data_IF_854183912572
#
_entry.id   IF_854183912572
#
_cell.length_a   1.000
_cell.length_b   1.000
_cell.length_c   1.000
_cell.angle_alpha   90.00
_cell.angle_beta   90.00
_cell.angle_gamma   90.00
#
_symmetry.space_group_name_H-M   'P 1'
#
loop_
_entity.id
_entity.type
_entity.pdbx_description
1 polymer ?
#
# COMPACT_ATOMS: atom_id res chain seq x y z
N UNK A 1 -7.19 -13.18 -19.64
CA UNK A 1 -5.98 -12.71 -19.99
C UNK A 1 -5.85 -11.17 -19.96
N UNK A 2 -4.53 -11.33 -19.91
CA UNK A 2 -3.89 -9.95 -19.44
C UNK A 2 -3.47 -9.61 -20.67
N UNK A 3 -3.94 -8.35 -21.28
CA UNK A 3 -3.21 -7.69 -22.22
C UNK A 3 -3.33 -6.02 -22.15
N UNK A 4 -1.99 -6.07 -22.99
CA UNK A 4 -1.53 -4.09 -22.39
C UNK A 4 -2.12 -3.86 -24.07
N UNK A 5 -3.35 -2.75 -23.77
CA UNK A 5 -3.86 -2.09 -25.23
C UNK A 5 -3.72 -0.37 -24.97
N UNK A 6 -3.41 0.33 -25.56
CA UNK A 6 -3.65 1.36 -25.71
C UNK A 6 -2.48 2.38 -24.53
N UNK A 7 -1.94 1.75 -23.34
CA UNK A 7 -1.31 1.88 -22.86
C UNK A 7 0.42 1.80 -22.98
N UNK A 8 0.87 2.61 -21.88
CA UNK A 8 2.54 2.38 -22.09
C UNK A 8 2.96 1.24 -20.75
N UNK A 9 3.78 0.96 -21.13
CA UNK A 9 4.47 -0.28 -20.33
C UNK A 9 4.28 -0.06 -18.77
N UNK A 10 4.89 1.20 -18.59
CA UNK A 10 4.90 1.97 -16.94
C UNK A 10 3.16 1.67 -16.55
N UNK A 11 2.11 1.88 -17.45
CA UNK A 11 0.82 2.12 -16.80
C UNK A 11 0.18 0.62 -16.54
N UNK A 12 0.82 -0.11 -17.47
CA UNK A 12 0.14 -1.35 -17.85
C UNK A 12 0.71 -2.34 -16.52
N UNK A 13 1.89 -2.11 -15.83
CA UNK A 13 2.49 -2.41 -14.90
C UNK A 13 1.98 -1.86 -13.30
N UNK A 14 1.60 -0.93 -13.60
CA UNK A 14 1.14 -0.27 -12.52
C UNK A 14 -0.38 -0.48 -12.76
N UNK A 15 -0.75 -0.95 -13.45
CA UNK A 15 -2.62 -1.56 -13.43
C UNK A 15 -2.15 -3.10 -12.97
N UNK A 16 -1.71 -3.82 -13.30
CA UNK A 16 -1.06 -5.06 -12.35
C UNK A 16 -0.86 -5.02 -11.41
N UNK A 17 -0.15 -4.14 -10.59
CA UNK A 17 0.59 -4.15 -9.58
C UNK A 17 -0.89 -3.72 -8.74
N UNK A 18 -1.47 -2.85 -8.73
CA UNK A 18 -3.14 -2.39 -8.28
C UNK A 18 -3.91 -3.42 -7.94
N UNK A 19 -3.63 -3.72 -9.45
CA UNK A 19 -5.22 -5.16 -9.22
C UNK A 19 -4.49 -6.27 -8.39
N UNK A 20 -3.37 -6.78 -8.29
CA UNK A 20 -3.18 -7.52 -7.65
C UNK A 20 -2.80 -7.49 -6.12
N UNK A 21 -2.65 -6.07 -5.31
CA UNK A 21 -2.34 -5.38 -4.45
C UNK A 21 -1.06 -5.38 -4.36
N UNK A 22 -0.45 -5.37 -5.10
CA UNK A 22 1.23 -4.94 -5.13
C UNK A 22 1.85 -3.57 -5.15
N UNK A 23 2.20 -3.13 -3.79
CA UNK A 23 3.16 -2.01 -4.16
C UNK A 23 4.38 -1.66 -4.27
N UNK A 24 5.12 -1.07 -4.43
CA UNK A 24 6.78 -0.83 -4.94
C UNK A 24 7.14 0.58 -4.33
N UNK A 25 8.21 0.22 -4.03
CA UNK A 25 9.68 1.36 -3.46
C UNK A 25 11.22 0.99 -4.52
N UNK A 26 11.37 2.19 -4.49
CA UNK A 26 13.24 2.12 -4.81
C UNK A 26 13.88 2.05 -4.12
N UNK A 27 14.66 1.20 -3.50
CA UNK A 27 15.84 1.05 -2.49
C UNK A 27 16.88 1.35 -2.90
N UNK A 28 17.75 2.17 -2.66
CA UNK A 28 18.69 2.71 -3.20
C UNK A 28 20.00 2.09 -2.85
N UNK A 29 20.90 1.55 -3.39
CA UNK A 29 21.72 0.76 -3.77
C UNK A 29 23.31 1.43 -3.15
N UNK A 30 24.31 1.16 -3.54
CA UNK A 30 25.61 1.61 -3.32
C UNK A 30 26.26 2.54 -4.56
N UNK A 31 26.18 3.70 -4.62
CA UNK A 31 27.24 5.19 -5.30
C UNK A 31 27.86 4.20 -6.14
N UNK A 32 28.76 3.14 -5.91
CA UNK A 32 29.95 2.35 -6.76
C UNK A 32 29.43 1.26 -7.44
N UNK A 33 27.63 1.22 -8.30
CA UNK A 33 27.46 0.15 -8.76
C UNK A 33 28.18 -0.65 -10.01
N UNK A 34 28.61 0.43 -10.71
CA UNK A 34 29.67 -0.10 -11.75
C UNK A 34 30.88 -1.27 -11.42
N UNK A 35 31.43 -0.73 -10.45
CA UNK A 35 32.68 -1.31 -9.93
C UNK A 35 32.07 -2.50 -8.95
N UNK A 36 31.16 -2.52 -8.30
CA UNK A 36 30.62 -3.44 -7.05
C UNK A 36 30.11 -4.65 -7.22
N UNK A 37 29.39 -4.59 -8.96
CA UNK A 37 28.59 -5.46 -9.21
C UNK A 37 27.20 -5.61 -8.73
N UNK A 38 27.11 -4.91 -7.76
CA UNK A 38 25.45 -4.47 -7.38
C UNK A 38 24.71 -2.62 -7.78
N UNK A 39 23.54 -3.12 -7.72
CA UNK A 39 22.59 -2.16 -9.22
C UNK A 39 22.25 -0.54 -7.92
N UNK A 40 22.49 0.31 -8.80
CA UNK A 40 22.98 1.52 -7.70
C UNK A 40 21.26 1.83 -7.37
N UNK A 41 20.28 1.70 -7.88
CA UNK A 41 18.69 1.38 -7.36
C UNK A 41 18.28 -0.08 -7.92
N UNK A 42 17.46 -0.43 -6.95
CA UNK A 42 16.25 -1.58 -7.12
C UNK A 42 15.32 -1.04 -6.85
N UNK A 43 14.32 -1.41 -8.12
CA UNK A 43 12.70 -1.56 -7.68
C UNK A 43 12.43 -2.53 -7.06
N UNK A 44 11.68 -2.66 -5.91
CA UNK A 44 10.79 -3.45 -4.95
C UNK A 44 9.75 -3.57 -5.16
N UNK A 45 8.98 -4.74 -5.59
CA UNK A 45 7.95 -5.17 -5.28
C UNK A 45 7.58 -5.57 -4.09
N UNK A 46 6.59 -5.74 -3.61
CA UNK A 46 6.41 -6.02 -2.36
C UNK A 46 4.39 -6.38 -2.08
N UNK A 47 3.90 -7.68 -1.99
CA UNK A 47 2.82 -7.78 -1.51
C UNK A 47 2.54 -7.76 0.26
N UNK A 48 2.90 -7.79 1.01
CA UNK A 48 3.72 -8.08 2.45
C UNK A 48 4.15 -7.48 3.05
N UNK A 49 3.92 -5.85 3.69
CA UNK A 49 4.44 -5.41 5.03
C UNK A 49 4.97 -5.75 5.47
N UNK A 50 4.64 -6.90 6.39
CA UNK A 50 5.37 -7.25 7.74
C UNK A 50 6.62 -8.02 7.00
N UNK A 51 7.17 -8.03 5.79
CA UNK A 51 8.87 -8.75 5.57
C UNK A 51 9.23 -7.49 5.35
N UNK A 52 9.16 -6.14 5.23
CA UNK A 52 9.84 -5.33 4.83
C UNK A 52 10.70 -5.27 6.18
N UNK A 53 12.80 -4.93 6.17
CA UNK A 53 13.15 -4.74 6.61
C UNK A 53 13.17 -3.36 7.53
N UNK A 54 13.63 -3.61 8.79
CA UNK A 54 13.54 -2.25 9.27
C UNK A 54 14.26 -1.27 9.19
N UNK A 55 14.15 -0.04 9.24
CA UNK A 55 14.82 1.04 8.58
C UNK A 55 16.15 1.06 9.19
N UNK A 56 16.98 1.66 8.56
CA UNK A 56 18.14 2.11 9.00
C UNK A 56 19.06 2.44 9.77
N UNK A 57 17.66 3.98 9.62
CA UNK A 57 17.34 5.10 11.05
C UNK A 57 17.63 4.26 11.88
N UNK A 58 16.46 3.42 12.01
CA UNK A 58 16.16 2.64 13.82
C UNK A 58 17.26 1.81 14.23
N UNK A 59 18.28 1.39 13.29
CA UNK A 59 19.03 0.67 13.50
C UNK A 59 20.37 1.57 14.26
N UNK A 60 20.65 2.42 14.21
CA UNK A 60 21.44 3.40 14.28
C UNK A 60 21.47 3.86 16.02
N UNK A 61 19.64 3.48 16.42
CA UNK A 61 19.45 4.16 17.75
C UNK A 61 19.81 2.51 18.91
N UNK A 62 20.19 2.86 19.82
CA UNK A 62 20.52 2.18 20.54
C UNK A 62 18.92 0.90 21.12
N UNK A 63 17.99 2.01 21.13
CA UNK A 63 16.09 1.26 21.23
C UNK A 63 15.58 1.03 19.95
N UNK A 64 16.20 0.67 19.08
CA UNK A 64 15.80 0.34 17.57
C UNK A 64 14.59 1.31 17.21
N UNK A 65 14.38 2.63 17.69
CA UNK A 65 13.42 3.50 17.19
C UNK A 65 13.99 4.98 17.03
N UNK A 66 13.79 5.52 16.17
CA UNK A 66 13.47 7.18 15.84
C UNK A 66 13.13 8.35 16.70
N UNK A 67 13.77 8.76 17.97
CA UNK A 67 13.28 9.62 18.44
C UNK A 67 12.16 11.01 18.03
N UNK A 68 11.74 11.12 18.63
CA UNK A 68 10.33 12.39 18.53
C UNK A 68 11.15 13.55 19.38
N UNK A 69 11.11 14.89 18.88
CA UNK A 69 11.75 16.15 19.26
C UNK A 69 10.78 17.37 19.22
N UNK A 70 9.63 17.72 19.91
CA UNK A 70 9.16 19.10 19.49
C UNK A 70 10.16 20.11 19.97
N UNK A 71 10.10 21.26 19.23
CA UNK A 71 10.60 22.41 19.69
C UNK A 71 11.66 23.20 19.77
N UNK A 72 12.48 23.98 20.21
CA UNK A 72 13.62 24.62 19.17
C UNK A 72 15.06 23.98 20.56
N UNK A 73 14.95 22.77 21.45
CA UNK A 73 15.86 22.59 21.81
C UNK A 73 17.00 21.55 20.78
N UNK A 74 18.23 22.34 21.82
CA UNK A 74 19.15 21.28 20.65
C UNK A 74 19.74 20.12 20.62
N UNK A 75 20.08 19.17 19.66
CA UNK A 75 19.99 17.99 19.37
C UNK A 75 21.15 17.54 19.54
N UNK A 76 21.16 16.27 19.91
CA UNK A 76 22.59 15.79 19.62
C UNK A 76 22.16 14.52 18.57
N UNK A 77 21.61 13.87 18.39
CA UNK A 77 20.81 13.50 17.16
C UNK A 77 20.01 13.75 16.30
N UNK A 78 19.91 12.87 14.76
CA UNK A 78 18.61 12.97 14.01
C UNK A 78 17.58 12.66 14.97
N UNK A 79 16.09 13.29 14.40
CA UNK A 79 14.87 13.12 15.22
C UNK A 79 13.85 13.80 14.59
N UNK A 80 12.56 13.09 14.60
CA UNK A 80 11.62 13.46 14.18
C UNK A 80 11.00 14.70 14.53
N UNK A 81 10.20 15.70 14.39
CA UNK A 81 10.20 17.34 14.73
C UNK A 81 8.96 17.44 14.66
N UNK A 82 8.23 16.96 13.51
CA UNK A 82 6.87 17.18 13.71
C UNK A 82 5.96 15.94 13.25
N UNK A 83 5.05 15.52 13.79
CA UNK A 83 3.91 14.38 13.76
C UNK A 83 2.28 15.05 13.56
N UNK A 84 1.73 14.46 12.33
CA UNK A 84 0.52 14.95 12.20
C UNK A 84 -0.12 13.62 11.32
N UNK A 85 -1.31 13.22 12.30
CA UNK A 85 -2.51 12.34 11.93
C UNK A 85 -3.26 12.98 11.60
N UNK A 86 -3.79 12.33 9.89
CA UNK A 86 -4.36 12.37 9.52
C UNK A 86 -5.37 11.40 8.94
N UNK A 87 -6.82 11.98 8.35
CA UNK A 87 -8.01 10.61 8.59
C UNK A 87 -8.88 10.96 7.15
N UNK A 88 -8.76 9.97 6.58
CA UNK A 88 -10.39 10.18 5.33
C UNK A 88 -11.39 9.14 5.46
N UNK A 89 -12.31 9.69 5.05
CA UNK A 89 -13.79 8.74 4.99
C UNK A 89 -12.96 7.77 3.52
N UNK A 90 -13.57 6.23 4.25
CA UNK A 90 -12.99 5.67 2.99
C UNK A 90 -14.54 4.63 2.99
N UNK A 91 -14.66 3.85 1.85
CA UNK A 91 -16.41 3.20 1.76
C UNK A 91 -16.30 2.32 2.74
N UNK A 92 -17.51 1.45 3.14
CA UNK A 92 -18.05 0.84 4.24
C UNK A 92 -17.70 -0.32 3.60
N UNK A 93 -17.79 -0.78 2.56
CA UNK A 93 -17.38 -1.79 1.62
C UNK A 93 -16.75 -1.85 0.32
N UNK A 94 -16.61 -3.16 -0.34
CA UNK A 94 -16.18 -3.28 -1.88
C UNK A 94 -17.14 -4.23 -1.96
N UNK A 95 -17.55 -4.60 -3.08
CA UNK A 95 -18.45 -5.59 -4.45
C UNK A 95 -17.98 -5.82 -5.52
N UNK A 96 -17.15 -6.74 -5.46
CA UNK A 96 -16.56 -7.48 -7.40
C UNK A 96 -17.48 -8.52 -7.64
N UNK A 97 -17.72 -8.38 -8.82
CA UNK A 97 -18.31 -9.56 -9.93
C UNK A 97 -17.29 -9.80 -11.09
N UNK A 98 -17.45 -10.55 -11.03
CA UNK A 98 -16.62 -11.71 -12.38
C UNK A 98 -17.13 -12.84 -12.87
N UNK A 99 -17.45 -12.47 -14.27
CA UNK A 99 -18.31 -13.71 -15.18
C UNK A 99 -16.93 -14.21 -15.45
N UNK A 100 -17.04 -16.07 -14.85
CA UNK A 100 -16.14 -16.92 -15.54
C UNK A 100 -16.84 -17.85 -16.71
N UNK A 101 -16.12 -17.38 -18.22
CA UNK A 101 -16.31 -18.08 -19.00
C UNK A 101 -16.20 -19.52 -19.35
N UNK A 102 -15.22 -19.83 -17.84
CA UNK A 102 -14.87 -21.83 -18.24
C UNK A 102 -16.12 -22.61 -18.15
N UNK A 103 -16.95 -21.46 -16.77
CA UNK A 103 -17.87 -22.02 -15.33
C UNK A 103 -19.27 -22.01 -16.26
N UNK A 104 -19.61 -20.60 -16.67
CA UNK A 104 -20.87 -19.76 -17.17
C UNK A 104 -20.98 -19.08 -16.23
N UNK A 105 -20.50 -19.14 -14.51
CA UNK A 105 -21.06 -18.45 -13.50
C UNK A 105 -20.75 -16.98 -13.40
N UNK A 106 -21.39 -16.46 -12.53
CA UNK A 106 -20.98 -15.57 -11.83
C UNK A 106 -20.17 -15.09 -10.46
N UNK A 107 -18.59 -15.20 -10.30
CA UNK A 107 -18.19 -15.54 -8.90
C UNK A 107 -18.59 -13.37 -8.45
N UNK A 108 -18.71 -13.77 -7.54
CA UNK A 108 -18.87 -12.57 -6.42
C UNK A 108 -18.14 -12.47 -4.78
N UNK A 109 -17.54 -11.53 -5.02
CA UNK A 109 -16.84 -11.49 -3.45
C UNK A 109 -17.22 -9.70 -2.91
N UNK A 110 -17.33 -10.44 -1.63
CA UNK A 110 -17.48 -9.14 -1.01
C UNK A 110 -17.08 -8.91 0.48
N UNK A 111 -16.58 -7.45 0.59
CA UNK A 111 -15.82 -7.24 1.95
C UNK A 111 -16.55 -6.09 2.85
N UNK A 112 -16.91 -5.93 4.06
CA UNK A 112 -16.72 -4.57 4.63
C UNK A 112 -15.74 -4.40 5.59
N UNK A 113 -15.38 -3.22 5.64
CA UNK A 113 -14.76 -2.33 5.86
C UNK A 113 -14.28 -2.69 7.74
N UNK A 114 -13.13 -3.15 8.20
CA UNK A 114 -13.17 -3.01 9.61
C UNK A 114 -12.68 -1.66 10.15
N UNK A 115 -12.55 -0.83 9.69
CA UNK A 115 -12.21 0.56 10.25
C UNK A 115 -13.24 1.43 10.91
N UNK A 116 -12.87 1.32 12.16
CA UNK A 116 -13.75 2.38 12.61
C UNK A 116 -13.68 4.37 12.45
N UNK A 117 -14.83 4.43 12.09
CA UNK A 117 -14.23 5.76 11.32
C UNK A 117 -15.08 6.98 12.44
N UNK A 118 -15.56 6.44 13.28
CA UNK A 118 -16.49 7.07 14.29
C UNK A 118 -17.57 7.34 13.69
N UNK A 119 -18.69 7.54 14.87
CA UNK A 119 -20.42 7.27 14.75
C UNK A 119 -20.65 7.75 13.33
N UNK A 120 -20.69 9.22 13.16
CA UNK A 120 -20.90 10.17 11.49
C UNK A 120 -20.00 9.18 10.61
N UNK A 121 -19.06 9.09 10.38
CA UNK A 121 -17.96 8.60 9.48
C UNK A 121 -18.59 7.11 9.32
N UNK A 122 -19.15 6.31 10.31
CA UNK A 122 -19.54 4.94 10.08
C UNK A 122 -21.08 4.57 9.05
N UNK A 123 -21.89 6.14 9.86
CA UNK A 123 -22.88 5.86 8.85
C UNK A 123 -23.08 6.48 7.74
N UNK A 124 -21.67 7.37 7.46
CA UNK A 124 -21.63 7.68 6.13
C UNK A 124 -20.52 6.75 5.03
N UNK A 125 -19.91 6.06 5.76
CA UNK A 125 -19.38 5.17 4.90
C UNK A 125 -20.51 3.67 4.73
N UNK A 126 -21.39 3.47 5.76
CA UNK A 126 -22.18 2.39 5.29
C UNK A 126 -23.13 3.34 4.38
N UNK A 127 -23.05 4.58 3.54
CA UNK A 127 -23.82 4.70 2.18
C UNK A 127 -23.16 4.40 1.25
N UNK A 128 -21.28 3.97 1.57
CA UNK A 128 -20.39 4.15 0.01
C UNK A 128 -20.17 2.47 -0.03
N UNK A 129 -20.24 1.97 -0.91
CA UNK A 129 -19.39 0.50 -1.77
C UNK A 129 -19.07 1.05 -2.44
N UNK A 130 -17.84 0.33 -2.66
CA UNK A 130 -16.80 0.18 -4.52
C UNK A 130 -17.29 -0.81 -4.64
N UNK A 131 -18.35 -0.83 -5.80
CA UNK A 131 -19.03 -1.78 -6.54
C UNK A 131 -18.22 -1.92 -8.06
N UNK A 132 -17.81 -2.75 -8.43
CA UNK A 132 -17.54 -3.00 -9.68
C UNK A 132 -17.46 -4.29 -10.35
N UNK A 133 -18.08 -4.31 -11.77
CA UNK A 133 -17.50 -5.55 -12.30
C UNK A 133 -16.70 -5.84 -13.00
N UNK A 134 -16.19 -6.80 -12.69
CA UNK A 134 -14.62 -6.82 -12.94
C UNK A 134 -14.59 -7.74 -14.63
N UNK A 135 -13.92 -7.38 -14.97
CA UNK A 135 -13.19 -8.23 -16.23
C UNK A 135 -13.92 -10.27 -16.32
N UNK A 136 -14.31 -10.33 -17.34
CA UNK A 136 -14.55 -11.62 -17.22
C UNK A 136 -13.19 -12.53 -16.98
N UNK A 137 -13.20 -13.49 -15.91
CA UNK A 137 -11.90 -14.38 -15.48
C UNK A 137 -11.40 -13.39 -14.66
N UNK A 138 -11.64 -12.70 -13.93
CA UNK A 138 -10.99 -11.49 -13.59
C UNK A 138 -9.56 -12.17 -12.37
N UNK A 139 -10.24 -13.22 -11.67
CA UNK A 139 -8.96 -14.30 -11.02
C UNK A 139 -8.53 -15.60 -11.55
N UNK A 140 -7.92 -16.65 -11.69
CA UNK A 140 -7.45 -17.90 -11.79
C UNK A 140 -8.50 -19.06 -11.36
N UNK A 141 -9.25 -18.49 -10.04
CA UNK A 141 -9.95 -19.13 -9.11
C UNK A 141 -11.41 -18.30 -8.58
N UNK A 142 -12.47 -18.88 -7.94
CA UNK A 142 -12.68 -18.29 -7.54
C UNK A 142 -12.18 -18.06 -5.79
N UNK A 143 -11.26 -18.23 -5.32
CA UNK A 143 -10.29 -18.20 -4.42
C UNK A 143 -9.47 -16.53 -4.43
N UNK A 144 -8.88 -16.86 -5.84
CA UNK A 144 -7.95 -15.75 -6.15
C UNK A 144 -9.06 -13.90 -6.42
N UNK A 145 -10.07 -14.52 -6.99
CA UNK A 145 -10.80 -13.15 -7.04
C UNK A 145 -11.41 -12.86 -5.73
N UNK A 146 -11.03 -13.66 -4.86
CA UNK A 146 -11.78 -13.47 -3.53
C UNK A 146 -10.59 -12.57 -2.75
N UNK A 147 -9.29 -13.10 -3.02
CA UNK A 147 -7.99 -12.47 -2.79
C UNK A 147 -7.88 -10.87 -2.95
N UNK A 148 -8.62 -11.16 -4.20
CA UNK A 148 -8.20 -9.63 -5.63
C UNK A 148 -9.22 -8.44 -4.77
N UNK A 149 -10.51 -9.27 -4.01
CA UNK A 149 -11.22 -8.40 -3.74
C UNK A 149 -11.27 -7.81 -2.38
N UNK A 150 -10.62 -9.02 -1.85
CA UNK A 150 -9.66 -8.21 -0.27
C UNK A 150 -8.53 -7.10 -0.84
N UNK A 151 -7.60 -7.88 -1.28
CA UNK A 151 -6.60 -6.28 -1.75
C UNK A 151 -7.45 -4.80 -1.72
N UNK A 152 -8.37 -4.75 -2.23
CA UNK A 152 -9.32 -3.81 -2.70
C UNK A 152 -10.12 -3.04 -1.52
N UNK A 153 -10.54 -3.36 -0.66
CA UNK A 153 -11.15 -3.58 0.43
C UNK A 153 -9.59 -2.86 1.75
N UNK A 154 -8.81 -4.30 1.41
CA UNK A 154 -7.22 -3.46 2.08
C UNK A 154 -6.77 -2.17 1.98
N UNK A 155 -6.93 -1.72 0.95
CA UNK A 155 -6.30 -0.53 0.09
C UNK A 155 -7.01 0.71 0.58
N UNK A 156 -8.63 0.49 0.84
CA UNK A 156 -8.72 1.67 1.29
C UNK A 156 -8.86 2.01 2.53
N UNK A 157 -8.86 0.42 3.65
CA UNK A 157 -8.03 0.80 4.67
C UNK A 157 -7.25 1.26 5.32
N UNK A 158 -6.00 1.20 4.30
CA UNK A 158 -4.86 1.28 4.39
C UNK A 158 -4.98 3.38 4.23
N UNK A 159 -6.37 3.62 3.71
CA UNK A 159 -5.96 5.37 3.51
C UNK A 159 -6.89 5.85 4.37
N UNK A 160 -7.70 5.08 5.23
CA UNK A 160 -8.40 5.55 6.39
C UNK A 160 -7.49 6.43 7.02
N UNK A 161 -6.34 6.36 7.65
CA UNK A 161 -5.26 6.61 8.30
C UNK A 161 -4.33 6.85 7.86
N UNK A 162 -3.33 8.22 8.28
CA UNK A 162 -2.48 7.73 7.68
C UNK A 162 -1.32 9.15 8.64
N UNK A 163 -0.09 9.20 8.89
CA UNK A 163 0.99 9.64 9.81
C UNK A 163 2.29 10.66 8.80
N UNK A 164 1.52 11.98 8.94
CA UNK A 164 2.67 12.59 8.13
C UNK A 164 3.95 13.13 9.55
N UNK A 165 4.97 13.51 8.92
CA UNK A 165 6.59 13.61 9.53
C UNK A 165 7.08 14.95 8.97
N UNK A 166 7.72 15.33 9.69
CA UNK A 166 8.79 16.20 9.30
C UNK A 166 10.02 15.55 10.01
N UNK A 167 11.21 15.65 9.45
CA UNK A 167 12.33 15.27 10.71
C UNK A 167 13.61 15.92 9.90
N UNK A 168 14.77 15.90 10.88
CA UNK A 168 15.95 15.89 9.94
C UNK A 168 16.96 14.47 9.68
N UNK A 169 16.13 13.53 10.13
CA UNK A 169 16.80 12.41 9.26
C UNK A 169 17.07 11.62 8.33
N UNK A 170 18.22 11.81 8.19
CA UNK A 170 19.25 11.39 6.65
C UNK A 170 19.09 9.94 6.20
N UNK A 171 18.47 9.12 7.01
CA UNK A 171 18.49 8.03 6.80
C UNK A 171 16.64 7.00 6.58
N UNK A 172 15.97 7.44 6.51
CA UNK A 172 14.62 6.88 6.68
C UNK A 172 13.80 6.71 4.91
N UNK A 173 14.15 5.53 4.34
CA UNK A 173 13.80 5.17 2.90
C UNK A 173 12.39 5.30 3.25
N UNK A 174 11.79 5.12 1.92
CA UNK A 174 10.32 4.28 1.76
C UNK A 174 10.68 2.78 1.91
N UNK A 175 9.69 1.97 2.30
CA UNK A 175 9.69 0.79 2.30
C UNK A 175 10.11 0.01 3.88
#
# INVERSE_FOLDING_TARGET
QTRQAGESDAAFIRRLCRFAGIFWFIRAGKRDGADSGTPVHTLVFCDNPMLLPQSPASTQSPTGTVPYHHGAAVKDSDSITLLAAARSLVPGGVRRASGDYKTGKMDVAEFDTIIDQGEAGNDLAALLTDWVIDPPHAGDSRDDHTRLAKARILAHEHRAECVHGASDVRNLPPG
#
